data_IF_120024215462
#
_entry.id   IF_120024215462
#
_cell.length_a   1.000
_cell.length_b   1.000
_cell.length_c   1.000
_cell.angle_alpha   90.00
_cell.angle_beta   90.00
_cell.angle_gamma   90.00
#
_symmetry.space_group_name_H-M   'P 1'
#
loop_
_entity.id
_entity.type
_entity.pdbx_description
1 polymer ?
#
# COMPACT_ATOMS: atom_id res chain seq x y z
N UNK A 1 29.69 -11.18 2.95
CA UNK A 1 28.61 -10.69 3.35
C UNK A 1 27.25 -10.74 2.77
N UNK A 2 26.01 -10.98 3.47
CA UNK A 2 24.47 -11.17 3.24
C UNK A 2 24.28 -9.59 2.51
N UNK A 3 23.95 -9.77 1.29
CA UNK A 3 23.25 -8.66 0.62
C UNK A 3 22.22 -7.89 1.60
N UNK A 4 21.76 -6.89 1.73
CA UNK A 4 20.42 -6.82 2.41
C UNK A 4 19.52 -6.90 1.16
N UNK A 5 18.11 -7.74 1.99
CA UNK A 5 17.32 -7.52 1.15
C UNK A 5 16.95 -6.33 0.30
N UNK A 6 17.11 -6.29 -1.06
CA UNK A 6 16.16 -4.73 -1.52
C UNK A 6 15.04 -5.27 -1.20
N UNK A 7 15.13 -3.75 -0.44
CA UNK A 7 13.67 -3.46 -0.76
C UNK A 7 12.54 -2.98 -1.89
N UNK A 8 11.47 -3.83 -2.14
CA UNK A 8 11.30 -4.02 -3.60
C UNK A 8 9.63 -3.65 -3.69
N UNK A 9 9.57 -2.49 -4.52
CA UNK A 9 7.88 -2.64 -4.77
C UNK A 9 7.65 -3.30 -6.17
N UNK A 10 6.62 -3.53 -6.29
CA UNK A 10 5.98 -4.92 -7.36
C UNK A 10 4.72 -4.13 -8.20
N UNK A 11 4.82 -3.92 -8.95
CA UNK A 11 3.40 -3.33 -10.07
C UNK A 11 2.24 -4.79 -9.47
N UNK A 12 1.36 -4.24 -9.40
CA UNK A 12 0.26 -5.13 -9.09
C UNK A 12 -0.04 -6.26 -9.78
N UNK A 13 -0.25 -6.00 -10.98
CA UNK A 13 -0.28 -6.96 -11.90
C UNK A 13 0.88 -7.74 -12.29
N UNK A 14 2.16 -7.57 -11.72
CA UNK A 14 3.08 -8.48 -12.30
C UNK A 14 2.90 -10.05 -11.44
N UNK A 15 3.41 -10.70 -11.92
CA UNK A 15 3.80 -12.10 -10.80
C UNK A 15 3.87 -11.85 -9.91
N UNK A 16 4.66 -11.33 -9.08
CA UNK A 16 5.35 -11.09 -7.59
C UNK A 16 4.14 -10.08 -7.24
N UNK A 17 3.64 -9.06 -7.54
CA UNK A 17 3.17 -8.12 -7.13
C UNK A 17 1.02 -9.21 -7.10
N UNK A 18 1.01 -9.77 -7.85
CA UNK A 18 -0.20 -11.21 -7.21
C UNK A 18 0.41 -11.90 -6.69
N UNK A 19 1.29 -12.50 -6.50
CA UNK A 19 1.90 -13.57 -5.47
C UNK A 19 1.87 -12.51 -4.12
N UNK A 20 2.23 -11.49 -3.97
CA UNK A 20 2.17 -10.74 -2.58
C UNK A 20 0.41 -10.72 -1.96
N UNK A 21 -0.54 -10.29 -3.15
CA UNK A 21 -1.83 -9.86 -3.14
C UNK A 21 -2.05 -11.13 -2.41
N UNK A 22 -2.13 -12.35 -3.14
CA UNK A 22 -2.15 -14.16 -2.73
C UNK A 22 -1.76 -14.33 -1.10
N UNK A 23 -0.71 -14.22 -1.06
CA UNK A 23 -0.09 -14.36 0.08
C UNK A 23 -1.06 -13.85 1.40
N UNK A 24 -1.69 -12.85 1.03
CA UNK A 24 -2.83 -12.33 1.73
C UNK A 24 -4.02 -12.31 1.45
N UNK A 25 -4.48 -13.64 1.42
CA UNK A 25 -5.91 -13.26 0.85
C UNK A 25 -6.47 -12.56 -0.15
N UNK A 26 -5.80 -11.68 -0.78
CA UNK A 26 -6.19 -10.65 -1.66
C UNK A 26 -6.42 -10.61 -2.78
N UNK A 27 -7.19 -10.52 -3.76
CA UNK A 27 -7.42 -9.82 -5.12
C UNK A 27 -7.20 -8.78 -5.56
N UNK A 28 -6.41 -8.31 -6.80
CA UNK A 28 -6.46 -6.99 -7.70
C UNK A 28 -7.92 -6.35 -7.00
N UNK A 29 -9.20 -7.25 -7.82
CA UNK A 29 -10.14 -6.14 -7.42
C UNK A 29 -10.55 -6.07 -5.54
N UNK A 30 -10.09 -6.72 -4.51
CA UNK A 30 -10.06 -6.08 -3.38
C UNK A 30 -9.49 -5.26 -2.94
N UNK A 31 -7.84 -4.92 -3.38
CA UNK A 31 -6.75 -3.84 -3.31
C UNK A 31 -7.88 -2.93 -3.85
N UNK A 32 -8.34 -2.84 -4.56
CA UNK A 32 -8.99 -1.54 -5.61
C UNK A 32 -10.26 -1.27 -4.78
N UNK A 33 -11.04 -2.13 -4.42
CA UNK A 33 -11.99 -1.61 -3.10
C UNK A 33 -11.70 -1.12 -1.59
N UNK A 34 -10.51 -1.38 -1.37
CA UNK A 34 -9.91 -1.09 0.05
C UNK A 34 -9.04 0.07 -0.70
N UNK A 35 -8.49 0.75 -1.57
CA UNK A 35 -7.85 2.04 -1.87
C UNK A 35 -9.27 2.45 -2.19
N UNK A 36 -10.60 2.25 -2.72
CA UNK A 36 -11.66 3.04 -3.09
C UNK A 36 -11.79 3.84 -1.77
N UNK A 37 -12.25 2.97 -0.81
CA UNK A 37 -12.80 3.43 0.67
C UNK A 37 -11.61 3.55 1.69
N UNK A 38 -9.95 3.74 1.51
CA UNK A 38 -9.27 4.55 1.86
C UNK A 38 -9.40 6.06 1.66
N UNK A 39 -9.82 6.18 0.09
CA UNK A 39 -10.10 7.42 -0.24
C UNK A 39 -11.47 8.00 0.31
N UNK A 40 -12.56 7.28 0.78
CA UNK A 40 -13.65 8.15 1.16
C UNK A 40 -13.65 8.34 2.71
N UNK A 41 -12.71 7.42 3.41
CA UNK A 41 -12.26 7.44 4.56
C UNK A 41 -10.89 8.68 5.48
N UNK A 42 -10.24 8.93 4.37
CA UNK A 42 -9.53 9.61 4.52
C UNK A 42 -8.97 11.25 4.13
N UNK A 43 -9.83 11.13 3.07
CA UNK A 43 -10.76 12.17 2.05
C UNK A 43 -9.03 12.62 1.59
N UNK A 44 -7.99 11.26 0.91
CA UNK A 44 -7.16 11.35 -0.01
C UNK A 44 -7.40 10.99 -1.25
N UNK A 45 -6.79 11.32 -2.16
CA UNK A 45 -6.94 11.21 -3.63
C UNK A 45 -5.92 10.08 -4.06
N UNK A 46 -5.74 9.25 -4.61
CA UNK A 46 -4.77 8.50 -5.15
C UNK A 46 -4.79 8.43 -6.76
N UNK A 47 -3.95 9.56 -6.63
CA UNK A 47 -3.92 9.62 -8.71
C UNK A 47 -3.28 8.78 -9.08
N UNK A 48 -1.72 8.25 -9.03
CA UNK A 48 -1.39 6.99 -9.17
C UNK A 48 -0.90 6.01 -8.27
N UNK A 49 -1.71 5.05 -8.87
CA UNK A 49 -0.73 3.32 -8.08
C UNK A 49 0.05 3.06 -8.20
N UNK A 50 1.17 3.12 -7.37
CA UNK A 50 2.64 2.76 -7.93
C UNK A 50 2.92 1.37 -7.42
N UNK A 51 2.31 0.48 -6.46
CA UNK A 51 2.56 -0.75 -6.72
C UNK A 51 2.50 -1.15 -4.95
N UNK A 52 2.57 -2.20 -4.81
CA UNK A 52 2.57 -2.98 -3.56
C UNK A 52 3.76 -3.65 -2.72
N UNK A 53 4.32 -3.71 -1.46
CA UNK A 53 5.58 -4.26 -1.43
C UNK A 53 5.08 -5.22 -0.28
N UNK A 54 6.05 -6.20 1.16
CA UNK A 54 5.86 -6.67 1.68
C UNK A 54 5.22 -5.83 3.18
N UNK A 55 4.92 -4.62 2.94
CA UNK A 55 4.56 -3.53 3.88
C UNK A 55 3.31 -3.28 3.56
N UNK A 56 2.95 -2.91 2.63
CA UNK A 56 1.35 -2.82 2.39
C UNK A 56 1.52 -2.26 0.29
N UNK A 57 0.54 -1.23 0.16
CA UNK A 57 0.36 -0.65 -0.89
C UNK A 57 1.22 1.06 -0.84
N UNK A 58 1.27 0.94 -2.17
CA UNK A 58 2.06 2.60 -2.41
C UNK A 58 1.61 3.49 -3.24
N UNK A 59 0.74 4.44 -3.35
CA UNK A 59 0.65 5.29 -4.39
C UNK A 59 1.02 7.12 -4.30
N UNK A 60 0.28 7.38 -4.99
CA UNK A 60 0.92 9.06 -5.65
C UNK A 60 -0.47 9.64 -5.22
N UNK A 61 -0.92 10.83 -4.74
CA UNK A 61 -1.39 11.94 -4.71
C UNK A 61 -1.95 12.56 -6.52
N UNK A 62 -0.47 12.61 -6.53
CA UNK A 62 -0.63 13.20 -7.74
C UNK A 62 -0.45 12.19 -9.40
N UNK A 63 -1.50 12.28 -10.26
CA UNK A 63 -1.72 11.66 -11.14
C UNK A 63 -0.16 11.63 -12.48
N UNK A 64 -0.22 10.60 -13.25
CA UNK A 64 1.06 10.37 -14.22
C UNK A 64 2.59 10.04 -13.31
N UNK A 65 2.14 9.81 -11.78
CA UNK A 65 3.59 10.17 -11.24
C UNK A 65 4.52 9.34 -11.45
N UNK A 66 6.04 9.30 -11.61
CA UNK A 66 6.83 8.35 -12.27
C UNK A 66 8.04 8.41 -11.53
N UNK A 67 8.83 7.30 -10.83
CA UNK A 67 9.78 7.70 -10.58
C UNK A 67 11.35 8.71 -10.76
N UNK A 68 11.64 8.49 -11.91
CA UNK A 68 12.17 9.63 -12.92
C UNK A 68 12.14 11.28 -13.13
N UNK A 69 10.87 11.16 -12.13
CA UNK A 69 10.59 12.78 -12.39
C UNK A 69 11.51 13.25 -11.50
N UNK A 70 11.71 14.46 -11.64
CA UNK A 70 12.69 15.40 -10.74
C UNK A 70 12.33 15.70 -9.23
N UNK A 71 10.73 15.72 -9.00
CA UNK A 71 9.98 16.32 -8.14
C UNK A 71 9.48 15.13 -7.61
N UNK A 72 9.51 13.60 -7.96
CA UNK A 72 9.18 12.45 -7.65
C UNK A 72 8.43 12.27 -6.27
N UNK A 73 9.84 12.96 -5.38
CA UNK A 73 9.56 12.68 -3.96
C UNK A 73 9.42 13.87 -3.01
N UNK A 74 8.94 14.85 -3.82
CA UNK A 74 8.75 16.24 -3.30
C UNK A 74 7.34 15.92 -2.67
N UNK A 75 6.19 15.36 -2.77
CA UNK A 75 5.35 14.85 -1.96
C UNK A 75 5.37 13.57 -1.42
N UNK A 76 4.69 13.17 0.02
CA UNK A 76 5.19 12.00 0.42
C UNK A 76 3.94 11.00 -0.29
N UNK A 77 4.41 9.72 -0.37
CA UNK A 77 3.49 8.97 -0.84
C UNK A 77 2.58 8.55 -0.37
N UNK A 78 1.61 8.20 -0.66
CA UNK A 78 0.31 7.58 0.00
C UNK A 78 0.63 6.03 0.39
N UNK A 79 0.81 5.94 1.78
CA UNK A 79 1.23 4.26 2.10
C UNK A 79 -0.23 3.75 2.89
N UNK A 80 -0.50 2.32 2.54
CA UNK A 80 -1.74 1.85 3.26
C UNK A 80 -0.90 0.83 3.48
N UNK A 81 -0.59 0.53 4.61
CA UNK A 81 -0.26 -0.60 5.24
C UNK A 81 -1.34 -2.22 5.42
N UNK A 82 -1.09 -3.06 5.05
CA UNK A 82 -1.91 -4.39 4.90
C UNK A 82 -2.59 -4.18 6.14
N UNK A 83 -2.39 -4.22 7.15
CA UNK A 83 -3.72 -4.20 8.41
C UNK A 83 -4.80 -3.74 8.33
N UNK A 84 -4.66 -1.80 7.41
CA UNK A 84 -5.26 -1.36 7.19
C UNK A 84 -6.20 -1.62 5.83
N UNK A 85 -5.66 -2.44 4.65
CA UNK A 85 -6.32 -2.85 3.56
C UNK A 85 -7.31 -3.89 4.11
N UNK A 86 -7.10 -4.55 4.99
CA UNK A 86 -7.88 -5.29 5.48
C UNK A 86 -8.84 -5.21 6.60
N UNK A 87 -8.51 -4.13 6.97
CA UNK A 87 -9.83 -3.36 7.86
C UNK A 87 -11.20 -2.70 7.27
N UNK A 88 -10.40 -1.89 6.09
CA UNK A 88 -11.64 -1.51 5.19
C UNK A 88 -12.15 -2.28 4.65
N UNK A 89 -11.70 -3.51 4.34
CA UNK A 89 -12.16 -4.81 3.56
C UNK A 89 -13.13 -5.77 4.50
N UNK A 90 -13.47 -5.26 5.77
CA UNK A 90 -13.77 -5.93 7.19
C UNK A 90 -13.35 -7.05 7.01
N UNK A 91 -12.28 -7.17 6.94
CA UNK A 91 -11.58 -8.65 7.40
C UNK A 91 -10.95 -8.74 8.43
N UNK A 92 -10.21 -7.81 9.05
CA UNK A 92 -9.87 -8.09 10.68
C UNK A 92 -11.00 -6.58 11.33
N UNK A 93 -11.07 -6.61 12.79
CA UNK A 93 -11.35 -5.39 13.40
C UNK A 93 -11.26 -3.98 13.53
N UNK A 94 -12.15 -3.37 13.22
CA UNK A 94 -11.96 -1.65 13.31
C UNK A 94 -11.30 -1.25 14.24
N UNK A 95 -10.79 -0.13 14.10
CA UNK A 95 -9.68 0.01 15.46
C UNK A 95 -8.22 -0.56 15.33
N UNK A 96 -7.75 -1.84 14.62
CA UNK A 96 -6.80 -2.46 14.76
C UNK A 96 -5.35 -1.72 13.58
N UNK A 97 -5.92 -0.71 12.68
CA UNK A 97 -4.86 0.12 12.20
C UNK A 97 -4.11 1.08 12.80
N UNK A 98 -5.12 1.45 13.63
CA UNK A 98 -5.12 2.75 15.19
C UNK A 98 -3.77 1.99 16.22
N UNK A 99 -4.28 0.50 16.43
CA UNK A 99 -3.49 -0.40 17.51
C UNK A 99 -2.26 -0.45 17.06
N UNK A 100 -2.02 -0.95 15.44
CA UNK A 100 -0.45 -0.89 14.45
C UNK A 100 0.41 0.31 14.44
N UNK A 101 0.01 1.16 14.27
CA UNK A 101 0.12 2.74 13.90
C UNK A 101 1.06 2.86 15.63
N UNK A 102 0.38 2.38 16.46
CA UNK A 102 0.68 2.89 18.19
C UNK A 102 1.67 1.93 18.78
N UNK A 103 1.85 0.90 18.25
CA UNK A 103 3.06 -0.17 18.30
C UNK A 103 4.25 0.03 17.76
N UNK A 104 4.21 0.97 16.69
CA UNK A 104 5.32 1.26 16.25
C UNK A 104 5.17 1.11 14.63
N UNK A 105 3.92 0.67 13.95
CA UNK A 105 3.92 0.55 12.50
C UNK A 105 4.78 -0.65 12.18
N UNK A 106 5.19 -0.79 11.00
CA UNK A 106 6.38 -1.67 9.96
C UNK A 106 7.65 -1.33 10.52
N UNK A 107 8.00 -0.50 11.65
CA UNK A 107 9.32 -0.77 12.31
C UNK A 107 9.83 -1.42 13.61
N UNK A 108 9.84 -2.84 13.19
CA UNK A 108 10.63 -3.71 13.76
C UNK A 108 11.79 -4.44 13.21
#
# INVERSE_FOLDING_TARGET
MARKPEYTVHHIESPAGQATLAARGLTTHDLARAVAEFQKRENVHVGTLIGISQDGFFGSTREGWQPDQPDAFAEPLVTIPWVQVLELLGRVQDGTTGEFLSSGGNRH
#
